data_IF_855642321770
#
_entry.id   IF_855642321770
#
_cell.length_a   1.000
_cell.length_b   1.000
_cell.length_c   1.000
_cell.angle_alpha   90.00
_cell.angle_beta   90.00
_cell.angle_gamma   90.00
#
_symmetry.space_group_name_H-M   'P 1'
#
loop_
_entity.id
_entity.type
_entity.pdbx_description
1 polymer ?
#
# COMPACT_ATOMS: atom_id res chain seq x y z
N UNK A 1 2.53 -32.26 44.12
CA UNK A 1 1.99 -30.59 44.27
C UNK A 1 2.74 -30.02 42.75
N UNK A 2 2.93 -30.72 41.25
CA UNK A 2 1.57 -29.96 40.34
C UNK A 2 1.50 -28.90 40.34
N UNK A 3 1.84 -28.86 38.91
CA UNK A 3 1.80 -29.19 37.69
C UNK A 3 2.67 -28.72 36.58
N UNK A 4 3.11 -28.99 35.62
CA UNK A 4 2.55 -28.86 34.34
C UNK A 4 1.06 -28.20 34.02
N UNK A 5 1.17 -27.45 32.73
CA UNK A 5 1.37 -27.16 31.38
C UNK A 5 1.79 -25.96 31.04
N UNK A 6 1.91 -25.23 30.12
CA UNK A 6 1.90 -26.19 28.04
C UNK A 6 2.56 -25.11 27.57
N UNK A 7 2.39 -24.91 26.53
CA UNK A 7 3.12 -24.68 25.20
C UNK A 7 3.24 -23.58 24.32
N UNK A 8 3.72 -23.17 23.97
CA UNK A 8 4.13 -22.30 22.25
C UNK A 8 2.79 -22.00 21.70
N UNK A 9 2.72 -20.41 21.42
CA UNK A 9 2.18 -19.97 20.26
C UNK A 9 2.81 -18.90 19.49
N UNK A 10 3.43 -19.15 18.22
CA UNK A 10 3.76 -18.08 17.32
C UNK A 10 2.60 -17.40 16.68
N UNK A 11 3.19 -15.62 16.97
CA UNK A 11 2.75 -14.76 15.87
C UNK A 11 2.45 -13.37 16.56
N UNK A 12 3.04 -12.19 16.08
CA UNK A 12 2.44 -11.69 14.74
C UNK A 12 3.85 -11.29 14.20
N UNK A 13 4.82 -11.42 13.11
CA UNK A 13 5.95 -11.32 12.13
C UNK A 13 5.82 -9.40 12.32
N UNK A 14 6.50 -8.77 13.51
CA UNK A 14 7.25 -7.20 13.84
C UNK A 14 6.98 -6.35 12.57
N UNK A 15 5.84 -5.59 13.40
CA UNK A 15 5.75 -3.99 12.62
C UNK A 15 6.93 -3.04 13.23
N UNK A 16 7.96 -3.58 11.84
CA UNK A 16 9.04 -3.25 11.43
C UNK A 16 9.12 -1.94 10.72
N UNK A 17 8.47 -0.77 11.03
CA UNK A 17 10.02 0.64 10.58
C UNK A 17 9.18 1.85 11.75
N UNK A 18 9.48 1.78 12.37
CA UNK A 18 10.15 3.59 13.05
C UNK A 18 10.47 4.69 11.85
N UNK A 19 10.00 5.84 11.98
CA UNK A 19 9.72 6.72 11.05
C UNK A 19 11.02 7.25 10.68
N UNK A 20 12.39 6.85 10.42
CA UNK A 20 13.62 7.19 10.05
C UNK A 20 13.75 7.24 8.93
N UNK A 21 12.79 7.97 8.01
CA UNK A 21 12.78 8.98 6.57
C UNK A 21 12.81 10.14 6.95
N UNK A 22 12.97 10.97 6.47
CA UNK A 22 13.13 12.32 5.87
C UNK A 22 11.43 12.93 5.82
N UNK A 23 11.16 13.45 7.00
CA UNK A 23 9.66 14.30 6.79
C UNK A 23 9.41 14.74 5.57
N UNK A 24 8.09 14.12 5.23
CA UNK A 24 7.52 14.72 3.75
C UNK A 24 7.02 15.77 3.78
N UNK A 25 6.85 16.85 3.51
CA UNK A 25 6.25 18.03 3.88
C UNK A 25 5.17 18.24 2.82
N UNK A 26 5.94 18.36 1.73
CA UNK A 26 5.25 18.05 0.13
C UNK A 26 5.05 17.30 -0.84
N UNK A 27 3.82 16.75 -1.67
CA UNK A 27 3.60 15.59 -2.13
C UNK A 27 3.22 16.54 -3.61
N UNK A 28 4.26 15.77 -4.85
CA UNK A 28 3.68 16.79 -5.94
C UNK A 28 3.30 15.51 -7.04
N UNK A 29 2.10 15.53 -7.65
CA UNK A 29 1.30 14.75 -8.46
C UNK A 29 1.53 14.80 -9.58
N UNK A 30 2.40 14.24 -10.87
CA UNK A 30 1.90 14.51 -12.27
C UNK A 30 0.46 14.23 -12.80
N UNK A 31 -0.15 15.43 -13.20
CA UNK A 31 -1.23 14.66 -14.00
C UNK A 31 -1.70 13.56 -14.89
N UNK A 32 -0.80 12.90 -15.52
CA UNK A 32 -0.52 12.12 -16.41
C UNK A 32 -0.69 10.61 -15.16
N UNK A 33 -0.28 10.57 -14.06
CA UNK A 33 -0.56 9.80 -12.57
C UNK A 33 -2.10 9.39 -12.23
N UNK A 34 -3.06 10.62 -12.10
CA UNK A 34 -4.13 10.57 -12.05
C UNK A 34 -5.52 9.83 -13.08
N UNK A 35 -5.05 10.38 -14.00
CA UNK A 35 -5.48 9.35 -15.37
C UNK A 35 -4.59 8.10 -15.31
N UNK A 36 -3.55 8.10 -15.07
CA UNK A 36 -3.44 6.60 -15.33
C UNK A 36 -4.03 6.07 -14.09
N UNK A 37 -4.49 5.87 -13.00
CA UNK A 37 -5.20 5.47 -12.09
C UNK A 37 -6.62 5.44 -12.31
N UNK A 38 -7.19 6.83 -12.82
CA UNK A 38 -8.60 6.76 -13.14
C UNK A 38 -8.60 5.52 -14.19
N UNK A 39 -8.07 5.83 -15.43
CA UNK A 39 -8.12 4.36 -16.42
C UNK A 39 -7.82 3.55 -15.97
N UNK A 40 -7.13 3.13 -15.07
CA UNK A 40 -6.85 1.11 -14.12
C UNK A 40 -8.01 0.81 -13.53
N UNK A 41 -8.69 2.02 -12.74
CA UNK A 41 -9.90 1.95 -12.03
C UNK A 41 -10.86 1.67 -12.97
N UNK A 42 -10.94 2.22 -14.28
CA UNK A 42 -11.84 1.68 -15.25
C UNK A 42 -12.15 0.50 -15.83
N UNK A 43 -10.67 0.32 -16.01
CA UNK A 43 -10.57 -0.91 -16.91
C UNK A 43 -10.65 -2.19 -16.31
N UNK A 44 -10.50 -2.56 -14.75
CA UNK A 44 -10.50 -3.10 -13.67
C UNK A 44 -11.98 -3.87 -13.07
N UNK A 45 -12.39 -2.48 -12.19
CA UNK A 45 -13.31 -2.49 -11.07
C UNK A 45 -14.55 -1.82 -11.74
N UNK A 46 -14.60 -1.47 -13.22
CA UNK A 46 -15.81 -0.74 -13.89
C UNK A 46 -17.30 -1.36 -13.79
N UNK A 47 -18.25 -0.94 -12.66
CA UNK A 47 -19.38 -1.32 -12.26
C UNK A 47 -19.44 -2.23 -10.61
N UNK A 48 -18.49 -2.52 -10.38
CA UNK A 48 -17.99 -3.16 -9.22
C UNK A 48 -17.11 -2.08 -7.74
N UNK A 49 -17.07 -2.41 -6.50
CA UNK A 49 -16.72 -2.32 -5.37
C UNK A 49 -15.67 -2.45 -5.10
N UNK A 50 -14.69 -3.07 -5.90
CA UNK A 50 -13.29 -3.80 -5.75
C UNK A 50 -12.38 -2.94 -5.36
N UNK A 51 -11.71 -2.75 -4.87
CA UNK A 51 -10.75 -2.07 -4.67
C UNK A 51 -9.49 -2.71 -5.59
N UNK A 52 -8.65 -1.54 -6.03
CA UNK A 52 -7.60 -1.57 -7.35
C UNK A 52 -6.57 -0.83 -6.57
N UNK A 53 -5.65 -2.05 -6.41
CA UNK A 53 -4.03 -2.07 -6.61
C UNK A 53 -3.06 -1.41 -7.43
N UNK A 54 -1.77 -0.46 -6.77
CA UNK A 54 -0.81 -0.15 -7.96
C UNK A 54 0.40 0.45 -6.99
N UNK A 55 1.44 0.20 -7.99
CA UNK A 55 2.85 0.97 -7.33
C UNK A 55 2.79 2.51 -8.02
N UNK A 56 3.22 3.33 -7.43
CA UNK A 56 3.62 4.59 -7.80
C UNK A 56 5.00 4.51 -7.61
N UNK A 57 5.51 5.27 -8.53
CA UNK A 57 7.11 5.46 -8.78
C UNK A 57 7.31 6.85 -8.88
N UNK A 58 8.48 7.19 -8.30
CA UNK A 58 8.68 8.76 -8.03
C UNK A 58 10.04 9.00 -7.73
N UNK A 59 10.59 10.51 -7.17
CA UNK A 59 11.64 10.84 -6.67
C UNK A 59 11.29 11.31 -5.33
N UNK A 60 11.87 11.02 -4.06
CA UNK A 60 11.93 12.02 -3.13
C UNK A 60 12.98 13.15 -2.99
N UNK A 61 12.98 14.45 -2.71
CA UNK A 61 14.13 14.84 -2.58
C UNK A 61 13.96 16.23 -1.42
N UNK A 62 14.57 16.12 -0.10
CA UNK A 62 14.55 17.04 0.90
C UNK A 62 12.83 17.47 1.18
N UNK A 63 12.40 16.28 1.66
CA UNK A 63 11.16 16.56 1.86
C UNK A 63 10.05 16.61 1.11
N UNK A 64 10.21 16.87 -0.12
CA UNK A 64 9.26 16.91 -1.04
C UNK A 64 9.39 15.43 -2.02
N UNK A 65 8.09 14.74 -2.24
CA UNK A 65 7.66 13.69 -3.01
C UNK A 65 7.50 13.95 -4.46
N UNK A 66 8.16 13.77 -5.77
CA UNK A 66 7.56 14.30 -6.91
C UNK A 66 6.88 12.69 -7.28
N UNK A 67 5.79 12.59 -7.66
CA UNK A 67 5.47 11.23 -8.09
C UNK A 67 5.09 11.18 -9.78
N UNK A 68 6.29 10.55 -10.51
CA UNK A 68 6.02 10.71 -11.89
C UNK A 68 5.47 9.74 -12.33
N UNK A 69 5.02 8.49 -11.97
CA UNK A 69 4.29 7.56 -12.78
C UNK A 69 4.02 6.93 -11.50
N UNK A 70 2.91 5.83 -12.43
CA UNK A 70 1.81 4.60 -11.25
C UNK A 70 1.66 3.70 -12.74
N UNK A 71 2.06 2.12 -11.81
CA UNK A 71 1.43 1.26 -12.49
C UNK A 71 0.64 0.51 -11.77
N UNK A 72 -0.48 -0.68 -12.69
CA UNK A 72 -1.13 -0.95 -12.24
C UNK A 72 -0.71 -2.53 -12.05
N UNK A 73 -0.91 -3.24 -10.59
CA UNK A 73 -1.10 -3.84 -9.88
C UNK A 73 -2.43 -5.43 -10.02
N UNK A 74 -2.43 -6.70 -10.75
CA UNK A 74 -3.14 -7.58 -10.69
C UNK A 74 -3.58 -7.66 -8.90
N UNK A 75 -4.78 -7.39 -8.42
CA UNK A 75 -4.98 -7.30 -7.17
C UNK A 75 -6.45 -8.00 -7.31
N UNK A 76 -6.68 -8.91 -6.20
CA UNK A 76 -7.98 -9.27 -6.22
C UNK A 76 -8.61 -9.34 -4.60
N UNK A 77 -9.48 -8.76 -4.37
CA UNK A 77 -9.76 -8.46 -3.39
C UNK A 77 -10.91 -9.62 -2.45
N UNK A 78 -10.01 -10.30 -1.24
CA UNK A 78 -10.93 -11.15 -0.53
C UNK A 78 -11.92 -10.26 0.61
N UNK A 79 -13.35 -10.42 -0.07
CA UNK A 79 -14.01 -10.01 0.86
C UNK A 79 -14.08 -10.32 2.76
N UNK A 80 -13.81 -11.74 2.94
CA UNK A 80 -13.31 -12.21 3.85
C UNK A 80 -12.27 -11.70 5.04
N UNK A 81 -11.45 -10.92 4.23
CA UNK A 81 -9.93 -10.23 5.35
C UNK A 81 -10.23 -8.92 4.82
N UNK A 82 -10.79 -7.87 5.21
CA UNK A 82 -10.80 -6.33 4.68
C UNK A 82 -9.56 -5.69 4.85
#
# INVERSE_FOLDING_TARGET
MTAMETESSETVVTKALSSTGPDIDEVVIHPLVLLSVADHYHRVARGTRKRVVGVLLGQSHRGKLDVLNSFALPFEEDIRNP
#
